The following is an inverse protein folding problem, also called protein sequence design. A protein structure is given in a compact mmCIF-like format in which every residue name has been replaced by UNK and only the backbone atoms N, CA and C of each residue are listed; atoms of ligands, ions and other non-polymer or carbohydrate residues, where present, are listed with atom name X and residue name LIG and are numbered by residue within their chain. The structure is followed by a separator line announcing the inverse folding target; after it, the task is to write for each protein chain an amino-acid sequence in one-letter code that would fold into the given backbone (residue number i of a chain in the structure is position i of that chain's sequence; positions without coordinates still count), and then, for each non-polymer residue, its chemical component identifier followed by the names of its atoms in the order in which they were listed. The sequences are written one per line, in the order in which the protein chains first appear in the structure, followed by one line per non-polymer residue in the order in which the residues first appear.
data_IF_886429214917
#
_entry.id   IF_886429214917
#
_cell.length_a   1.000
_cell.length_b   1.000
_cell.length_c   1.000
_cell.angle_alpha   90.00
_cell.angle_beta   90.00
_cell.angle_gamma   90.00
#
_symmetry.space_group_name_H-M   'P 1'
#
loop_
_entity.id
_entity.type
_entity.pdbx_description
1 polymer ?
#
# COMPACT_ATOMS: atom_id res chain seq x y z
N UNK A 1 -18.65 -1.63 7.34
CA UNK A 1 -18.56 -2.12 6.16
C UNK A 1 -18.30 -3.49 6.19
N UNK A 2 -19.01 -4.53 5.90
CA UNK A 2 -19.04 -6.23 5.90
C UNK A 2 -17.63 -6.19 5.29
N UNK A 3 -17.00 -7.68 6.56
CA UNK A 3 -15.87 -8.17 5.66
C UNK A 3 -15.85 -8.88 4.37
N UNK A 4 -17.01 -9.57 4.31
CA UNK A 4 -17.55 -9.91 3.16
C UNK A 4 -17.20 -8.92 1.98
N UNK A 5 -18.07 -7.44 1.99
CA UNK A 5 -17.80 -6.49 0.98
C UNK A 5 -16.53 -6.17 0.43
N UNK A 6 -15.58 -5.80 1.56
CA UNK A 6 -14.03 -5.65 1.36
C UNK A 6 -13.05 -7.02 0.60
N UNK A 7 -13.78 -8.05 0.85
CA UNK A 7 -12.92 -9.57 0.45
C UNK A 7 -13.42 -9.29 -1.39
N UNK A 8 -14.96 -9.08 -1.27
CA UNK A 8 -15.16 -8.43 -2.96
C UNK A 8 -14.31 -7.39 -3.75
N UNK A 9 -14.50 -6.11 -2.81
CA UNK A 9 -13.58 -5.58 -3.16
C UNK A 9 -12.05 -5.52 -3.99
N UNK A 10 -11.60 -6.39 -3.03
CA UNK A 10 -10.09 -6.57 -2.96
C UNK A 10 -9.76 -7.44 -4.62
N UNK A 11 -10.81 -8.47 -4.70
CA UNK A 11 -11.21 -9.54 -5.41
C UNK A 11 -11.51 -8.44 -6.84
N UNK A 12 -11.85 -8.13 -7.00
CA UNK A 12 -12.36 -7.19 -8.00
C UNK A 12 -10.82 -6.43 -8.51
N UNK A 13 -10.18 -5.86 -7.80
CA UNK A 13 -9.04 -5.23 -7.59
C UNK A 13 -7.70 -5.77 -8.34
N UNK A 14 -8.06 -7.13 -7.64
CA UNK A 14 -6.89 -8.01 -8.03
C UNK A 14 -6.96 -8.40 -9.24
N UNK A 15 -8.49 -8.75 -9.72
CA UNK A 15 -8.43 -9.46 -10.96
C UNK A 15 -7.84 -8.01 -12.25
N UNK A 16 -8.14 -7.07 -11.66
CA UNK A 16 -7.13 -5.89 -12.71
C UNK A 16 -5.82 -5.49 -12.30
N UNK A 17 -5.02 -6.08 -11.33
CA UNK A 17 -3.53 -6.38 -11.73
C UNK A 17 -2.92 -5.43 -10.43
N UNK A 18 -4.39 -5.17 -9.39
CA UNK A 18 -3.70 -4.20 -8.15
C UNK A 18 -2.81 -5.36 -7.21
N UNK A 19 -2.05 -4.76 -5.94
CA UNK A 19 -1.63 -5.63 -4.85
C UNK A 19 -2.55 -5.34 -4.24
N UNK A 20 -3.36 -6.46 -3.49
CA UNK A 20 -4.47 -5.89 -2.55
C UNK A 20 -3.89 -6.99 -1.00
N UNK A 21 -2.61 -7.33 -0.88
CA UNK A 21 -2.01 -8.13 0.41
C UNK A 21 -1.59 -7.39 1.01
N UNK A 22 -1.71 -5.88 1.21
CA UNK A 22 -0.54 -4.69 2.03
C UNK A 22 -1.37 -3.74 2.27
N UNK A 23 -2.65 -4.18 2.50
CA UNK A 23 -3.80 -2.67 2.74
C UNK A 23 -3.83 -2.13 4.40
N UNK A 24 -3.43 -1.12 4.52
CA UNK A 24 -3.51 -0.57 5.80
C UNK A 24 -5.12 0.53 6.03
N UNK A 25 -5.20 0.22 7.74
CA UNK A 25 -6.83 0.37 7.60
C UNK A 25 -6.42 1.77 9.13
N UNK A 26 -7.37 2.22 9.50
CA UNK A 26 -7.41 3.27 10.47
C UNK A 26 -6.85 2.54 11.73
N UNK A 27 -7.71 1.27 12.01
CA UNK A 27 -6.93 0.24 13.02
C UNK A 27 -5.51 0.25 13.41
N UNK A 28 -4.81 0.67 12.34
CA UNK A 28 -3.15 0.16 12.49
C UNK A 28 -2.43 1.52 12.87
N UNK A 29 -3.12 2.39 12.33
CA UNK A 29 -2.92 4.22 13.59
C UNK A 29 -3.37 3.73 15.00
N UNK A 30 -4.31 3.12 15.17
CA UNK A 30 -5.04 3.19 16.05
C UNK A 30 -4.61 2.25 17.52
N UNK A 31 -4.13 1.32 16.44
CA UNK A 31 -2.90 -0.02 17.48
C UNK A 31 -1.62 0.57 18.58
N UNK A 32 -1.51 1.76 17.76
CA UNK A 32 -0.23 2.55 18.39
C UNK A 32 -0.51 3.58 18.77
N UNK A 33 -1.35 4.42 18.12
CA UNK A 33 -1.53 5.78 18.97
C UNK A 33 -3.09 6.11 19.23
N UNK A 34 -3.42 6.74 20.06
CA UNK A 34 -4.74 7.11 20.75
C UNK A 34 -5.23 7.99 19.45
N UNK A 35 -5.96 8.08 19.41
CA UNK A 35 -6.43 9.27 17.78
C UNK A 35 -7.71 8.68 17.35
N UNK A 36 -8.33 10.04 16.79
CA UNK A 36 -9.82 9.54 15.99
C UNK A 36 -9.52 9.13 14.55
N UNK A 37 -10.77 8.83 14.08
CA UNK A 37 -10.60 7.91 12.66
C UNK A 37 -9.74 9.01 11.63
N UNK A 38 -10.12 10.11 12.30
CA UNK A 38 -9.57 11.53 10.79
C UNK A 38 -8.38 11.17 10.85
N UNK A 39 -7.95 11.63 12.43
CA UNK A 39 -6.37 11.65 12.47
C UNK A 39 -5.56 10.55 12.12
N UNK A 40 -6.24 9.77 12.24
CA UNK A 40 -5.69 7.88 11.58
C UNK A 40 -5.48 7.90 10.32
N UNK A 41 -6.64 8.82 9.43
CA UNK A 41 -6.78 8.34 7.82
C UNK A 41 -5.51 9.78 7.53
N UNK A 42 -5.14 10.85 8.73
CA UNK A 42 -4.34 11.54 7.98
C UNK A 42 -2.77 11.50 7.89
N UNK A 43 -2.58 10.20 8.97
CA UNK A 43 -1.07 10.04 9.48
C UNK A 43 -0.89 9.06 8.18
N UNK A 44 -2.30 8.16 7.79
CA UNK A 44 -1.98 7.33 7.00
C UNK A 44 -1.31 7.55 5.19
N UNK A 45 -2.57 8.67 5.21
CA UNK A 45 -1.97 9.49 4.05
C UNK A 45 -0.46 9.94 3.85
N UNK A 46 0.14 10.79 4.79
CA UNK A 46 1.29 11.48 4.96
C UNK A 46 2.41 10.28 4.86
N UNK A 47 2.34 8.85 5.72
CA UNK A 47 3.22 7.91 5.78
C UNK A 47 3.09 6.95 4.67
N UNK A 48 2.40 6.94 3.77
CA UNK A 48 2.27 6.12 2.63
C UNK A 48 2.18 7.35 1.15
N UNK A 49 2.23 8.19 1.33
CA UNK A 49 2.25 8.75 -0.09
C UNK A 49 3.26 9.90 0.37
N UNK A 50 4.67 10.19 0.95
CA UNK A 50 5.42 11.15 1.55
C UNK A 50 6.48 10.64 0.18
N UNK A 51 7.05 11.25 0.04
CA UNK A 51 8.58 11.16 -0.89
C UNK A 51 9.37 10.13 -0.46
N UNK A 52 9.58 10.02 0.33
CA UNK A 52 10.95 9.09 1.01
C UNK A 52 9.75 8.00 0.84
N UNK A 53 8.49 7.50 1.16
CA UNK A 53 8.00 6.12 1.04
C UNK A 53 8.04 5.61 -0.25
N UNK A 54 8.21 6.57 -1.53
CA UNK A 54 7.78 6.68 -2.88
C UNK A 54 8.95 5.90 -3.62
N UNK A 55 10.00 6.85 -2.88
CA UNK A 55 11.50 6.48 -3.45
C UNK A 55 11.47 5.21 -3.03
N UNK A 56 11.23 4.89 -1.69
CA UNK A 56 11.67 3.39 -1.36
C UNK A 56 10.79 2.01 -2.03
N UNK A 57 9.80 2.40 -2.27
CA UNK A 57 8.72 1.65 -2.76
C UNK A 57 9.49 1.68 -4.51
N UNK A 58 10.10 2.48 -4.99
CA UNK A 58 10.74 2.71 -6.75
C UNK A 58 11.88 1.50 -6.56
N UNK A 59 12.55 2.25 -4.83
CA UNK A 59 13.81 1.40 -5.18
C UNK A 59 13.80 -0.15 -4.76
N UNK A 60 12.91 -0.63 -4.18
CA UNK A 60 12.77 -1.82 -3.80
C UNK A 60 11.59 -2.64 -5.11
N UNK A 61 11.38 -2.32 -6.13
CA UNK A 61 10.92 -2.66 -7.48
C UNK A 61 12.22 -2.73 -7.95
N UNK A 62 12.72 -1.87 -8.25
CA UNK A 62 14.29 -2.14 -9.21
C UNK A 62 14.97 -2.92 -8.44
N UNK A 63 15.45 -3.04 -7.22
CA UNK A 63 16.04 -4.04 -6.81
C UNK A 63 15.80 -5.63 -6.86
N UNK A 64 14.19 -5.96 -6.78
CA UNK A 64 13.88 -7.47 -6.94
C UNK A 64 13.85 -7.46 -8.75
N UNK A 65 13.31 -6.49 -9.35
CA UNK A 65 12.94 -6.82 -10.92
C UNK A 65 15.07 -7.21 -11.35
N UNK A 66 15.76 -6.57 -10.95
CA UNK A 66 17.06 -6.96 -11.14
C UNK A 66 18.00 -8.36 -11.10
N UNK A 67 16.78 -8.72 -9.44
CA UNK A 67 17.15 -10.09 -8.92
C UNK A 67 16.78 -11.16 -10.00
N UNK A 68 15.47 -11.06 -10.65
CA UNK A 68 14.65 -11.78 -11.36
C UNK A 68 15.06 -11.52 -13.03
N UNK A 69 16.29 -10.82 -13.35
CA UNK A 69 17.58 -10.47 -14.53
C UNK A 69 16.22 -10.11 -15.38
N UNK A 70 15.21 -9.27 -14.89
CA UNK A 70 13.94 -8.43 -15.59
C UNK A 70 15.14 -7.72 -16.39
N UNK A 71 14.51 -7.25 -17.76
CA UNK A 71 15.32 -5.79 -18.17
C UNK A 71 14.54 -4.21 -18.20
N UNK A 72 15.40 -3.57 -18.09
CA UNK A 72 15.04 -1.98 -17.41
C UNK A 72 14.73 -1.73 -18.95
N UNK A 73 13.51 -0.81 -18.48
CA UNK A 73 13.29 -0.32 -19.85
C UNK A 73 13.43 1.31 -19.61
N UNK A 74 14.46 1.49 -20.94
CA UNK A 74 14.96 2.94 -20.48
C UNK A 74 14.26 4.31 -21.60
N UNK A 75 13.97 4.92 -20.99
CA UNK A 75 13.04 5.97 -21.71
C UNK A 75 13.92 7.30 -21.69
#
# INVERSE_FOLDING_TARGET
MSFKAVELAKAVLKDNGYFVDNLWHVDDVKSKFKCTNEQAQDILLESLTNEATMEQIWFSIGEFGRIDNLEEINN
#
